data_IF_072304533187
#
_entry.id   IF_072304533187
#
_cell.length_a   1.000
_cell.length_b   1.000
_cell.length_c   1.000
_cell.angle_alpha   90.00
_cell.angle_beta   90.00
_cell.angle_gamma   90.00
#
_symmetry.space_group_name_H-M   'P 1'
#
loop_
_entity.id
_entity.type
_entity.pdbx_description
1 polymer ?
#
# COMPACT_ATOMS: atom_id res chain seq x y z
N UNK A 1 1.07 -0.95 -22.58
CA UNK A 1 0.17 -0.81 -21.88
C UNK A 1 0.67 -0.40 -20.48
N UNK A 2 0.27 0.26 -20.00
CA UNK A 2 -0.25 0.41 -18.39
C UNK A 2 -1.30 -0.41 -17.58
N UNK A 3 -0.67 -1.30 -16.50
CA UNK A 3 -1.97 -2.69 -15.93
C UNK A 3 -2.34 -1.35 -15.06
N UNK A 4 -3.46 -1.30 -15.59
CA UNK A 4 -4.79 -0.33 -14.76
C UNK A 4 -4.87 -1.40 -13.67
N UNK A 5 -4.84 -0.99 -11.85
CA UNK A 5 -5.51 -1.53 -11.17
C UNK A 5 -6.21 -0.90 -10.43
N UNK A 6 -7.87 -2.20 -10.15
CA UNK A 6 -8.72 -1.88 -10.33
C UNK A 6 -9.12 -2.15 -7.40
N UNK A 7 -8.36 -2.38 -7.50
CA UNK A 7 -8.29 -2.68 -5.75
C UNK A 7 -6.73 -2.51 -5.38
N UNK A 8 -7.17 -2.42 -3.85
CA UNK A 8 -5.42 -2.29 -3.43
C UNK A 8 -5.19 -3.49 -3.08
N UNK A 9 -5.79 -4.79 -2.94
CA UNK A 9 -5.09 -6.00 -2.87
C UNK A 9 -4.72 -6.67 -4.58
N UNK A 10 -4.97 -6.13 -5.64
CA UNK A 10 -4.19 -6.36 -6.78
C UNK A 10 -2.84 -5.18 -6.88
N UNK A 11 -2.92 -3.87 -6.35
CA UNK A 11 -1.71 -3.40 -6.43
C UNK A 11 -0.55 -4.03 -5.18
N UNK A 12 -1.19 -4.45 -4.14
CA UNK A 12 -0.10 -5.14 -3.44
C UNK A 12 0.49 -6.33 -3.65
N UNK A 13 -0.37 -7.14 -4.84
CA UNK A 13 0.06 -8.01 -4.94
C UNK A 13 1.32 -7.90 -6.57
N UNK A 14 0.98 -6.80 -7.21
CA UNK A 14 1.82 -6.40 -8.01
C UNK A 14 3.27 -5.74 -7.11
N UNK A 15 2.77 -5.13 -6.58
CA UNK A 15 4.40 -4.64 -5.58
C UNK A 15 4.95 -5.73 -5.26
N UNK A 16 4.35 -6.69 -4.86
CA UNK A 16 5.29 -7.94 -4.69
C UNK A 16 5.83 -8.90 -5.77
N UNK A 17 4.99 -8.99 -6.64
CA UNK A 17 5.62 -9.81 -7.73
C UNK A 17 6.87 -8.90 -8.47
N UNK A 18 6.73 -7.68 -8.29
CA UNK A 18 7.63 -6.45 -8.95
C UNK A 18 8.80 -6.50 -8.01
N UNK A 19 8.90 -6.45 -7.03
CA UNK A 19 10.22 -6.76 -5.68
C UNK A 19 10.74 -7.81 -6.20
N UNK A 20 10.14 -8.89 -6.20
CA UNK A 20 10.52 -10.40 -6.46
C UNK A 20 11.17 -10.43 -7.33
N UNK A 21 10.98 -9.79 -8.59
CA UNK A 21 11.40 -9.61 -10.13
C UNK A 21 12.95 -8.41 -10.07
N UNK A 22 12.93 -7.60 -9.54
CA UNK A 22 13.46 -6.85 -9.30
C UNK A 22 15.06 -7.12 -8.04
N UNK A 23 14.46 -8.18 -7.17
CA UNK A 23 15.43 -9.12 -6.12
C UNK A 23 15.13 -10.15 -6.36
N UNK A 24 15.72 -11.05 -7.11
CA UNK A 24 16.32 -12.35 -6.94
C UNK A 24 16.68 -13.15 -6.01
N UNK A 25 17.45 -12.22 -5.55
CA UNK A 25 18.37 -12.59 -4.54
C UNK A 25 17.88 -12.49 -2.76
N UNK A 26 16.50 -12.79 -2.93
CA UNK A 26 15.98 -12.26 -2.24
C UNK A 26 14.89 -13.45 -1.81
N UNK A 27 15.16 -14.51 -2.72
CA UNK A 27 14.03 -15.40 -3.02
C UNK A 27 15.15 -16.98 -2.95
N UNK A 28 14.17 -17.37 -1.74
CA UNK A 28 14.84 -18.67 -1.23
C UNK A 28 15.05 -19.73 -2.28
N UNK A 29 15.59 -21.19 -2.12
CA UNK A 29 15.74 -22.35 -3.12
C UNK A 29 14.35 -22.72 -3.14
N UNK A 30 13.39 -22.48 -1.85
CA UNK A 30 12.31 -23.28 -2.08
C UNK A 30 11.36 -22.04 -2.19
N UNK A 31 11.58 -21.20 -3.05
CA UNK A 31 10.41 -19.92 -3.86
C UNK A 31 10.04 -19.33 -2.44
N UNK A 32 10.43 -19.25 -1.08
CA UNK A 32 9.96 -17.84 -0.45
C UNK A 32 10.76 -17.00 -0.62
N UNK A 33 10.48 -15.64 0.38
CA UNK A 33 11.07 -14.35 0.26
C UNK A 33 10.68 -14.01 1.29
N UNK A 34 11.33 -14.03 2.84
CA UNK A 34 11.08 -13.42 3.75
C UNK A 34 11.37 -11.90 3.49
N UNK A 35 12.10 -11.94 3.13
CA UNK A 35 12.35 -9.88 2.68
C UNK A 35 11.28 -9.42 1.60
N UNK A 36 10.69 -10.02 1.05
CA UNK A 36 9.33 -9.19 0.21
C UNK A 36 8.07 -9.39 1.33
N UNK A 37 7.87 -10.53 2.26
CA UNK A 37 6.76 -10.49 3.36
C UNK A 37 7.28 -9.71 4.15
N UNK A 38 8.23 -9.18 4.41
CA UNK A 38 8.80 -7.92 5.53
C UNK A 38 8.02 -6.18 5.44
N UNK A 39 8.66 -6.46 3.78
CA UNK A 39 8.07 -5.09 3.04
C UNK A 39 6.57 -4.80 3.07
N UNK A 40 6.02 -6.15 2.79
CA UNK A 40 4.53 -6.20 2.44
C UNK A 40 3.84 -6.26 3.64
N UNK A 41 4.41 -6.58 4.94
CA UNK A 41 3.99 -6.53 6.08
C UNK A 41 4.37 -4.23 6.40
N UNK A 42 5.26 -4.11 6.18
CA UNK A 42 5.62 -2.91 6.78
C UNK A 42 4.49 -1.50 5.87
N UNK A 43 4.09 -1.97 4.48
CA UNK A 43 3.35 -1.37 3.70
C UNK A 43 2.34 -1.16 4.45
N UNK A 44 1.42 -2.56 5.11
CA UNK A 44 0.10 -2.52 5.77
C UNK A 44 -0.02 -2.12 6.71
N UNK A 45 1.01 -1.95 7.65
CA UNK A 45 1.33 -1.28 8.70
C UNK A 45 1.25 0.62 8.67
N UNK A 46 1.95 0.70 7.43
CA UNK A 46 1.88 2.26 7.26
C UNK A 46 0.57 2.65 6.56
N UNK A 47 -0.05 2.08 6.20
CA UNK A 47 -1.03 2.53 4.94
C UNK A 47 -2.39 2.43 6.59
N UNK A 48 -1.99 1.43 7.22
CA UNK A 48 -2.97 0.92 8.56
C UNK A 48 -2.90 2.49 9.49
N UNK A 49 -1.70 2.40 9.63
CA UNK A 49 -0.98 3.82 10.11
C UNK A 49 -1.88 5.38 9.50
N UNK A 50 -2.03 5.39 8.42
CA UNK A 50 -1.93 6.27 7.99
C UNK A 50 -3.77 6.89 7.95
N UNK A 51 -4.56 5.72 7.58
CA UNK A 51 -5.89 5.82 7.59
C UNK A 51 -6.42 6.07 9.48
N UNK A 52 -5.43 5.43 9.93
CA UNK A 52 -6.02 5.94 11.50
C UNK A 52 -5.74 7.60 11.68
N UNK A 53 -4.67 7.90 11.53
CA UNK A 53 -4.31 9.06 11.22
C UNK A 53 -5.57 10.25 10.61
N UNK A 54 -5.80 9.54 9.62
CA UNK A 54 -6.81 10.29 9.05
C UNK A 54 -8.06 10.94 9.49
N UNK A 55 -8.51 9.61 10.49
CA UNK A 55 -9.66 8.91 11.38
C UNK A 55 -9.76 10.11 12.76
N UNK A 56 -8.62 10.43 12.89
CA UNK A 56 -7.88 10.66 14.38
C UNK A 56 -7.82 12.67 14.18
N UNK A 57 -7.72 13.25 12.87
CA UNK A 57 -7.18 14.65 12.69
C UNK A 57 -8.25 15.07 12.27
N UNK A 58 -8.21 16.69 12.75
CA UNK A 58 -8.70 17.98 12.06
C UNK A 58 -8.68 17.97 10.25
N UNK A 59 -8.04 17.08 9.88
CA UNK A 59 -7.60 17.09 8.29
C UNK A 59 -8.59 16.59 7.65
N UNK A 60 -9.29 15.61 8.10
CA UNK A 60 -10.57 14.74 7.40
C UNK A 60 -11.78 15.77 7.48
N UNK A 61 -11.87 16.63 8.54
CA UNK A 61 -12.79 17.83 8.79
C UNK A 61 -12.71 19.01 7.94
N UNK A 62 -11.33 19.09 7.74
CA UNK A 62 -11.14 20.26 6.58
C UNK A 62 -11.51 19.55 5.41
N UNK A 63 -10.85 18.83 4.67
CA UNK A 63 -11.45 18.56 3.44
C UNK A 63 -12.93 18.15 3.32
N UNK A 64 -14.16 17.84 4.17
CA UNK A 64 -15.73 17.92 4.41
C UNK A 64 -15.84 19.29 4.52
N UNK A 65 -15.04 20.12 5.12
CA UNK A 65 -15.43 21.52 5.07
C UNK A 65 -15.63 22.44 4.04
N UNK A 66 -14.21 21.91 3.41
CA UNK A 66 -14.12 22.10 1.89
C UNK A 66 -14.38 21.88 0.90
N UNK A 67 -15.18 20.22 1.06
CA UNK A 67 -16.68 19.98 -0.17
C UNK A 67 -17.58 20.54 -0.08
N UNK A 68 -17.96 20.89 1.29
CA UNK A 68 -19.54 21.85 1.22
C UNK A 68 -19.31 22.91 1.31
N UNK A 69 -18.07 23.54 1.25
CA UNK A 69 -17.94 25.15 0.85
C UNK A 69 -17.89 25.25 -0.43
N UNK A 70 -18.02 24.18 -1.61
CA UNK A 70 -17.86 24.63 -2.82
C UNK A 70 -19.24 24.39 -3.79
N UNK A 71 -20.24 23.86 -2.95
CA UNK A 71 -21.95 23.53 -3.30
C UNK A 71 -22.83 25.16 -2.95
#
# INVERSE_FOLDING_TARGET
MYHQIHTYTELQQQIHDDLRIQHPEWVESNGESPMCDSYESRLTELLGASMRTEANGPIAATYRALELAVT
#
